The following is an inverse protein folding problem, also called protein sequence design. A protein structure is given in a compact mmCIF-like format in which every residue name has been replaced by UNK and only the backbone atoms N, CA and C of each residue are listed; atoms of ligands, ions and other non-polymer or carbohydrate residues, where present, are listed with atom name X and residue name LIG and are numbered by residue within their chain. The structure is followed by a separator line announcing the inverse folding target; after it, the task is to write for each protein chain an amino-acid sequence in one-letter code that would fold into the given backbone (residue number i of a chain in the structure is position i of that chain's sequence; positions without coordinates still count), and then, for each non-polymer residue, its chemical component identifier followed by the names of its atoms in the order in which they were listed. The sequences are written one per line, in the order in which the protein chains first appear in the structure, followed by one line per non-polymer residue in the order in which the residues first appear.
data_IF_277984243298
#
_entry.id   IF_277984243298
#
_cell.length_a   1.000
_cell.length_b   1.000
_cell.length_c   1.000
_cell.angle_alpha   90.00
_cell.angle_beta   90.00
_cell.angle_gamma   90.00
#
_symmetry.space_group_name_H-M   'P 1'
#
loop_
_entity.id
_entity.type
_entity.pdbx_description
1 polymer ?
#
# COMPACT_ATOMS: atom_id res chain seq x y z
N UNK A 1 51.44 -53.54 -32.74
CA UNK A 1 52.53 -53.35 -31.86
C UNK A 1 53.03 -52.14 -31.77
N UNK A 2 53.67 -51.59 -30.60
CA UNK A 2 54.97 -50.46 -30.21
C UNK A 2 55.44 -50.11 -31.32
N UNK A 3 55.45 -47.93 -31.23
CA UNK A 3 55.98 -47.19 -29.84
C UNK A 3 55.70 -45.92 -30.21
N UNK A 4 54.73 -45.11 -29.84
CA UNK A 4 55.15 -43.93 -28.61
C UNK A 4 56.81 -43.39 -28.95
N UNK A 5 56.29 -42.05 -28.95
CA UNK A 5 57.68 -41.13 -29.20
C UNK A 5 56.87 -39.80 -28.56
N UNK A 6 57.10 -39.35 -27.30
CA UNK A 6 56.66 -37.94 -26.57
C UNK A 6 57.70 -37.03 -26.99
N UNK A 7 57.23 -36.07 -27.01
CA UNK A 7 58.14 -34.75 -27.22
C UNK A 7 57.38 -33.82 -26.64
N UNK A 8 58.02 -33.15 -25.54
CA UNK A 8 58.00 -32.44 -24.45
C UNK A 8 58.72 -31.03 -24.78
N UNK A 9 58.22 -30.17 -24.94
CA UNK A 9 59.16 -28.42 -25.24
C UNK A 9 58.17 -27.42 -24.49
N UNK A 10 58.92 -27.11 -23.44
CA UNK A 10 58.59 -26.23 -22.85
C UNK A 10 59.84 -24.69 -22.28
N UNK A 11 59.71 -23.85 -22.87
CA UNK A 11 60.69 -22.72 -22.76
C UNK A 11 59.56 -21.56 -22.56
N UNK A 12 59.54 -20.96 -20.93
CA UNK A 12 59.79 -19.68 -20.47
C UNK A 12 59.80 -18.71 -21.39
N UNK A 13 59.33 -17.50 -21.09
CA UNK A 13 58.99 -16.25 -20.70
C UNK A 13 60.12 -15.05 -21.04
N UNK A 14 59.52 -13.95 -21.21
CA UNK A 14 59.76 -12.47 -20.87
C UNK A 14 58.89 -11.17 -21.55
N UNK A 15 57.79 -10.50 -20.73
CA UNK A 15 57.64 -9.50 -19.74
C UNK A 15 57.80 -8.57 -20.25
N UNK A 16 56.67 -7.66 -20.40
CA UNK A 16 56.53 -5.85 -19.87
C UNK A 16 54.81 -6.29 -19.06
N UNK A 17 54.42 -6.28 -18.11
CA UNK A 17 54.49 -5.03 -16.68
C UNK A 17 53.00 -4.72 -16.94
N UNK A 18 52.88 -5.32 -16.02
CA UNK A 18 51.38 -4.43 -14.97
C UNK A 18 50.77 -3.22 -15.36
N UNK A 19 48.99 -3.55 -15.60
CA UNK A 19 48.32 -2.25 -15.10
C UNK A 19 46.79 -3.25 -14.94
N UNK A 20 46.63 -2.58 -13.29
CA UNK A 20 44.87 -3.49 -12.89
C UNK A 20 43.92 -3.02 -13.54
N UNK A 21 43.22 -3.98 -13.84
CA UNK A 21 41.67 -3.72 -14.00
C UNK A 21 40.82 -4.73 -13.84
N UNK A 22 39.92 -4.74 -12.62
CA UNK A 22 39.10 -5.48 -11.78
C UNK A 22 37.91 -6.38 -12.13
N UNK A 23 38.04 -7.60 -12.14
CA UNK A 23 36.65 -8.60 -12.38
C UNK A 23 35.80 -7.85 -12.28
N UNK A 24 34.99 -7.98 -13.91
CA UNK A 24 33.42 -7.85 -13.83
C UNK A 24 32.69 -9.02 -13.96
N UNK A 25 32.33 -9.74 -12.89
CA UNK A 25 31.47 -10.52 -12.40
C UNK A 25 29.84 -10.19 -12.88
N UNK A 26 29.40 -10.59 -14.50
CA UNK A 26 27.83 -9.95 -14.72
C UNK A 26 26.85 -10.98 -13.46
N UNK A 27 26.47 -9.93 -12.74
CA UNK A 27 25.33 -10.22 -11.81
C UNK A 27 23.92 -9.67 -12.85
N UNK A 28 23.66 -10.87 -13.56
CA UNK A 28 22.60 -10.37 -14.10
C UNK A 28 21.09 -10.25 -13.03
N UNK A 29 21.18 -9.04 -12.93
CA UNK A 29 20.10 -8.80 -11.81
C UNK A 29 18.62 -9.05 -12.97
N UNK A 30 17.88 -10.01 -12.67
CA UNK A 30 16.66 -10.41 -13.33
C UNK A 30 15.57 -9.55 -12.86
N UNK A 31 15.72 -8.62 -13.39
CA UNK A 31 14.90 -7.07 -13.34
C UNK A 31 13.35 -7.95 -13.85
N UNK A 32 12.51 -8.82 -12.77
CA UNK A 32 11.20 -8.97 -13.17
C UNK A 32 9.94 -7.95 -13.40
N UNK A 33 9.73 -8.45 -14.37
CA UNK A 33 8.22 -7.18 -14.87
C UNK A 33 7.73 -6.93 -13.76
N UNK A 34 7.57 -5.58 -13.54
CA UNK A 34 6.52 -4.87 -12.63
C UNK A 34 5.04 -5.71 -13.25
N UNK A 35 4.48 -6.25 -12.35
CA UNK A 35 3.38 -6.57 -12.60
C UNK A 35 2.35 -5.64 -13.25
N UNK A 36 2.05 -5.49 -14.43
CA UNK A 36 1.25 -4.59 -15.04
C UNK A 36 -0.42 -4.71 -14.21
N UNK A 37 -0.45 -3.61 -13.76
CA UNK A 37 -2.01 -3.98 -13.08
C UNK A 37 -3.08 -3.03 -14.23
N UNK A 38 -3.18 -3.60 -15.58
CA UNK A 38 -3.67 -3.30 -16.27
C UNK A 38 -5.39 -3.39 -15.95
N UNK A 39 -5.90 -4.57 -15.13
CA UNK A 39 -7.62 -4.40 -14.78
C UNK A 39 -7.75 -3.77 -13.89
N UNK A 40 -7.16 -3.03 -12.79
CA UNK A 40 -7.71 -1.88 -12.24
C UNK A 40 -8.15 -0.79 -12.81
N UNK A 41 -9.43 -0.48 -12.85
CA UNK A 41 -10.31 0.28 -13.80
C UNK A 41 -10.69 -0.79 -15.30
N UNK A 42 -10.84 -1.53 -15.22
CA UNK A 42 -11.18 -2.51 -16.36
C UNK A 42 -13.32 -2.62 -16.59
N UNK A 43 -13.49 -1.81 -15.28
CA UNK A 43 -15.21 -1.60 -15.00
C UNK A 43 -15.80 -3.00 -14.96
N UNK A 44 -15.26 -3.95 -14.98
CA UNK A 44 -15.99 -4.97 -15.11
C UNK A 44 -15.90 -5.95 -13.77
N UNK A 45 -14.63 -6.28 -13.34
CA UNK A 45 -14.28 -6.81 -12.72
C UNK A 45 -13.28 -6.80 -11.30
N UNK A 46 -12.78 -5.64 -12.06
CA UNK A 46 -11.31 -4.54 -11.57
C UNK A 46 -10.21 -5.71 -10.83
N UNK A 47 -10.32 -5.36 -9.68
CA UNK A 47 -9.15 -6.14 -8.69
C UNK A 47 -10.00 -7.91 -8.33
N UNK A 48 -10.91 -7.88 -8.37
CA UNK A 48 -12.00 -9.04 -8.12
C UNK A 48 -10.60 -10.37 -8.01
N UNK A 49 -10.56 -11.47 -7.70
CA UNK A 49 -9.66 -12.88 -7.87
C UNK A 49 -8.13 -12.28 -8.06
N UNK A 50 -7.51 -10.64 -7.59
CA UNK A 50 -6.63 -10.56 -7.56
C UNK A 50 -5.91 -11.12 -6.19
N UNK A 51 -4.46 -11.29 -6.14
CA UNK A 51 -3.78 -11.09 -5.15
C UNK A 51 -3.27 -10.08 -3.99
N UNK A 52 -3.16 -9.90 -3.20
CA UNK A 52 -3.30 -8.52 -2.15
C UNK A 52 -2.19 -9.25 -1.22
N UNK A 53 -1.22 -8.02 -1.04
CA UNK A 53 0.03 -7.88 -0.17
C UNK A 53 -0.56 -6.93 1.40
N UNK A 54 -1.09 -7.61 2.08
CA UNK A 54 -1.79 -6.75 3.41
C UNK A 54 -0.59 -6.07 4.20
N UNK A 55 0.32 -6.15 4.19
CA UNK A 55 1.32 -5.42 4.47
C UNK A 55 2.04 -3.87 3.99
N UNK A 56 1.24 -3.52 2.41
CA UNK A 56 1.00 -2.79 2.20
C UNK A 56 0.17 -1.63 2.48
N UNK A 57 -0.07 -0.98 1.82
CA UNK A 57 -1.39 0.36 1.77
C UNK A 57 -2.55 -0.82 2.12
N UNK A 58 -3.44 0.39 2.73
CA UNK A 58 -4.89 -0.10 2.80
C UNK A 58 -5.87 0.12 1.33
N UNK A 59 -6.15 -1.24 1.43
CA UNK A 59 -6.98 -1.24 -0.08
C UNK A 59 -6.54 -0.63 -1.22
N UNK A 60 -5.55 -0.57 -1.82
CA UNK A 60 -5.11 0.58 -3.14
C UNK A 60 -4.86 -0.65 -4.55
N UNK A 61 -4.83 -0.31 -5.57
CA UNK A 61 -4.23 -0.86 -6.51
C UNK A 61 -2.81 -0.89 -6.41
N UNK A 62 -1.91 -0.29 -5.86
CA UNK A 62 -0.41 -0.32 -5.38
C UNK A 62 0.03 -1.57 -3.93
N UNK A 63 -1.35 -2.05 -3.86
CA UNK A 63 -0.33 -3.00 -2.88
C UNK A 63 -1.43 -4.45 -3.75
N UNK A 64 -2.14 -4.28 -4.69
CA UNK A 64 -2.63 -5.38 -5.26
C UNK A 64 -1.78 -5.91 -6.08
N UNK A 65 -1.86 -7.49 -6.49
CA UNK A 65 -0.47 -8.23 -7.42
C UNK A 65 -1.19 -9.04 -8.23
N UNK A 66 -0.56 -10.19 -8.34
CA UNK A 66 -1.34 -10.64 -9.80
C UNK A 66 -2.29 -11.43 -9.99
N UNK A 67 -2.94 -11.53 -10.95
CA UNK A 67 -4.25 -12.58 -10.69
C UNK A 67 -4.13 -13.92 -10.47
N UNK A 68 -5.14 -14.28 -9.28
CA UNK A 68 -5.13 -15.71 -9.14
C UNK A 68 -5.98 -16.62 -9.39
N UNK A 69 -7.34 -15.96 -9.59
CA UNK A 69 -8.56 -16.90 -9.72
C UNK A 69 -8.81 -16.15 -11.08
N UNK A 70 -9.33 -17.23 -12.14
CA UNK A 70 -10.06 -17.09 -13.20
C UNK A 70 -11.65 -16.36 -12.93
N UNK A 71 -11.48 -15.47 -12.72
CA UNK A 71 -13.36 -14.93 -12.51
C UNK A 71 -14.19 -15.11 -14.17
N UNK A 72 -13.88 -15.10 -15.10
CA UNK A 72 -14.46 -15.51 -15.85
C UNK A 72 -15.06 -16.78 -16.59
N UNK A 73 -13.91 -17.39 -15.77
CA UNK A 73 -14.21 -19.26 -15.76
C UNK A 73 -15.20 -19.10 -15.17
N UNK A 74 -14.99 -18.54 -14.26
CA UNK A 74 -15.65 -18.83 -12.46
C UNK A 74 -17.19 -18.54 -13.23
N UNK A 75 -17.36 -17.35 -13.43
CA UNK A 75 -18.73 -17.13 -13.66
C UNK A 75 -19.60 -17.81 -14.90
N UNK A 76 -18.27 -17.95 -15.99
CA UNK A 76 -19.10 -18.75 -16.78
C UNK A 76 -20.03 -20.25 -16.65
N UNK A 77 -19.63 -21.09 -15.57
CA UNK A 77 -19.13 -22.16 -15.13
C UNK A 77 -21.05 -21.54 -14.03
N UNK A 78 -20.54 -21.05 -12.87
CA UNK A 78 -21.42 -20.50 -11.67
C UNK A 78 -21.87 -19.20 -11.96
N UNK A 79 -22.38 -18.38 -12.77
CA UNK A 79 -22.68 -16.91 -12.69
C UNK A 79 -23.27 -16.05 -11.18
N UNK A 80 -24.05 -16.93 -11.02
CA UNK A 80 -24.74 -16.79 -9.35
C UNK A 80 -23.43 -16.88 -8.42
N UNK A 81 -22.16 -16.84 -8.41
CA UNK A 81 -21.28 -16.87 -7.22
C UNK A 81 -20.28 -15.65 -7.74
N UNK A 82 -20.66 -15.05 -8.53
CA UNK A 82 -19.90 -13.69 -8.90
C UNK A 82 -20.64 -13.25 -9.16
N UNK A 83 -21.27 -12.16 -8.00
CA UNK A 83 -21.52 -10.72 -7.88
C UNK A 83 -21.21 -9.79 -8.23
N UNK A 84 -21.87 -8.48 -9.14
CA UNK A 84 -21.38 -7.66 -9.87
C UNK A 84 -22.53 -6.29 -9.47
N UNK A 85 -23.10 -6.10 -8.69
CA UNK A 85 -23.91 -5.14 -7.94
C UNK A 85 -23.81 -4.10 -7.92
N UNK A 86 -24.10 -2.91 -8.43
CA UNK A 86 -24.22 -1.49 -8.33
C UNK A 86 -25.10 -1.07 -6.13
N UNK A 87 -24.33 -1.13 -5.41
CA UNK A 87 -24.93 -1.00 -4.71
C UNK A 87 -23.88 0.66 -3.35
N UNK A 88 -24.68 1.62 -4.18
CA UNK A 88 -24.02 2.89 -4.06
C UNK A 88 -24.59 3.33 -2.70
N UNK A 89 -23.18 4.01 -2.24
CA UNK A 89 -23.78 4.51 -0.37
C UNK A 89 -22.50 5.24 0.14
N UNK A 90 -22.75 6.36 0.94
CA UNK A 90 -21.67 6.45 1.37
C UNK A 90 -21.75 6.66 2.72
N UNK A 91 -20.07 6.22 3.39
CA UNK A 91 -20.06 5.92 4.97
C UNK A 91 -18.86 6.08 5.38
N UNK A 92 -18.80 6.11 7.03
CA UNK A 92 -17.33 6.87 7.47
C UNK A 92 -16.87 5.94 8.54
N UNK A 93 -15.73 6.35 8.56
CA UNK A 93 -15.41 4.94 9.99
C UNK A 93 -13.99 5.90 10.17
N UNK A 94 -14.06 5.53 11.86
CA UNK A 94 -12.83 6.33 12.79
C UNK A 94 -12.30 5.23 13.26
N UNK A 95 -11.06 5.35 12.98
CA UNK A 95 -10.16 3.97 13.49
C UNK A 95 -9.37 5.23 14.38
N UNK A 96 -8.56 4.39 15.64
CA UNK A 96 -7.82 5.37 16.64
C UNK A 96 -6.31 4.26 17.76
N UNK A 97 -5.71 4.68 17.86
CA UNK A 97 -4.53 3.72 18.78
C UNK A 97 -3.90 4.93 19.50
N UNK A 98 -3.22 3.93 20.75
CA UNK A 98 -2.46 4.78 21.58
C UNK A 98 -1.31 5.01 20.72
N UNK A 99 -0.25 4.18 20.11
CA UNK A 99 0.40 4.26 19.55
C UNK A 99 0.27 3.80 17.40
N UNK A 100 1.41 4.21 16.93
CA UNK A 100 1.31 3.62 15.68
C UNK A 100 0.86 2.51 15.40
N UNK A 101 1.50 1.81 16.52
CA UNK A 101 1.13 0.23 16.67
C UNK A 101 0.03 -0.59 16.11
N UNK A 102 -0.66 0.13 18.02
CA UNK A 102 -1.77 -0.02 18.29
C UNK A 102 -2.46 0.35 17.26
N UNK A 103 -2.52 1.46 16.90
CA UNK A 103 -3.58 2.40 15.49
C UNK A 103 -3.44 0.88 14.44
N UNK A 104 -2.54 0.62 13.70
CA UNK A 104 -2.29 -0.43 12.73
C UNK A 104 -3.21 -2.09 12.97
N UNK A 105 -2.77 -2.12 14.26
CA UNK A 105 -3.64 -2.96 15.20
C UNK A 105 -4.98 -3.48 14.97
N UNK A 106 -5.23 -2.08 15.31
CA UNK A 106 -7.02 -1.91 15.02
C UNK A 106 -7.63 -1.73 13.63
N UNK A 107 -6.87 -1.38 12.94
CA UNK A 107 -7.16 -1.12 11.12
C UNK A 107 -7.06 -2.64 11.03
N UNK A 108 -6.11 -3.25 11.46
CA UNK A 108 -5.67 -5.12 11.12
C UNK A 108 -6.89 -5.89 11.37
N UNK A 109 -7.55 -5.31 12.68
CA UNK A 109 -8.59 -6.41 13.65
C UNK A 109 -10.11 -5.81 12.82
N UNK A 110 -10.17 -4.54 12.24
CA UNK A 110 -11.37 -4.02 11.75
C UNK A 110 -11.66 -4.82 10.55
N UNK A 111 -10.86 -5.33 9.10
CA UNK A 111 -10.39 -6.19 8.21
C UNK A 111 -10.94 -7.71 8.88
N UNK A 112 -10.71 -7.84 10.00
CA UNK A 112 -10.66 -9.68 10.62
C UNK A 112 -9.54 -10.16 10.05
N UNK A 113 -8.45 -9.79 9.97
CA UNK A 113 -6.80 -10.35 9.26
C UNK A 113 -6.48 -11.31 9.90
N UNK A 114 -7.03 -11.78 11.37
CA UNK A 114 -6.69 -12.73 12.41
C UNK A 114 -5.40 -12.33 13.56
N UNK A 115 -5.01 -12.68 14.50
CA UNK A 115 -3.64 -12.53 15.00
C UNK A 115 -3.49 -11.21 15.65
N UNK A 116 -2.49 -11.11 16.42
CA UNK A 116 -2.04 -9.75 17.07
C UNK A 116 -1.17 -8.83 16.13
N UNK A 117 -1.00 -9.23 15.13
CA UNK A 117 -0.31 -8.56 13.93
C UNK A 117 -0.79 -7.42 13.70
N UNK A 118 0.07 -6.44 13.03
CA UNK A 118 -0.18 -4.73 12.98
C UNK A 118 0.12 -4.76 11.50
N UNK A 119 -0.74 -5.10 10.61
CA UNK A 119 -0.13 -5.11 9.06
C UNK A 119 -1.38 -3.94 8.46
N UNK A 120 -1.17 -3.70 7.23
CA UNK A 120 -1.15 -2.01 6.02
C UNK A 120 -0.17 -1.27 6.86
N UNK A 121 0.98 -1.69 7.33
CA UNK A 121 1.32 -0.56 7.56
C UNK A 121 2.34 -0.32 6.91
N UNK A 122 2.49 -0.38 5.49
CA UNK A 122 2.99 0.87 4.24
C UNK A 122 1.85 1.88 4.42
N UNK A 123 0.38 1.95 4.71
CA UNK A 123 -0.01 3.16 4.94
C UNK A 123 0.38 4.28 5.57
N UNK A 124 1.40 3.98 6.89
CA UNK A 124 1.78 5.09 7.74
C UNK A 124 3.04 5.29 7.08
N UNK A 125 3.72 4.58 6.54
CA UNK A 125 5.08 5.04 5.54
C UNK A 125 4.69 5.73 3.93
N UNK A 126 3.87 5.66 3.82
CA UNK A 126 3.50 6.58 2.95
C UNK A 126 2.45 7.90 3.27
N UNK A 127 2.00 8.02 4.37
CA UNK A 127 1.71 9.07 5.06
C UNK A 127 2.37 9.90 5.26
N UNK A 128 3.71 9.48 6.20
CA UNK A 128 4.78 10.16 7.09
C UNK A 128 5.80 10.37 5.99
N UNK A 129 6.48 11.58 5.91
CA UNK A 129 7.75 11.54 5.34
C UNK A 129 8.66 10.59 5.91
N UNK A 130 8.69 10.38 7.10
CA UNK A 130 9.84 9.81 7.70
C UNK A 130 8.94 9.03 9.30
N UNK A 131 9.54 8.19 10.22
CA UNK A 131 9.24 7.17 10.94
C UNK A 131 9.19 7.72 12.54
N UNK A 132 9.89 9.63 12.17
CA UNK A 132 10.09 10.23 13.57
C UNK A 132 8.05 10.72 13.69
N UNK A 133 7.71 10.88 12.82
CA UNK A 133 6.09 10.81 13.11
C UNK A 133 5.41 10.36 13.65
N UNK A 134 5.71 9.10 13.86
CA UNK A 134 4.92 7.47 14.39
C UNK A 134 5.30 7.15 15.00
N UNK A 135 6.79 7.23 15.87
CA UNK A 135 7.24 6.57 16.91
C UNK A 135 6.23 6.88 18.37
N UNK A 136 6.54 5.57 19.05
CA UNK A 136 5.77 5.17 20.64
C UNK A 136 4.96 6.79 21.49
N UNK A 137 5.51 7.62 20.94
CA UNK A 137 5.43 9.07 21.67
C UNK A 137 4.18 9.59 20.87
N UNK A 138 3.56 9.07 19.75
CA UNK A 138 2.25 9.38 19.40
C UNK A 138 1.27 8.99 19.51
N UNK A 139 -0.40 8.98 19.59
CA UNK A 139 -1.18 8.75 19.17
C UNK A 139 -1.61 8.41 17.93
N UNK A 140 -2.78 7.88 17.22
CA UNK A 140 -2.88 7.96 15.89
C UNK A 140 -4.48 7.84 15.49
N UNK A 141 -5.09 8.71 15.24
CA UNK A 141 -6.47 8.60 14.67
C UNK A 141 -6.76 8.85 13.09
N UNK A 142 -7.25 7.74 12.38
CA UNK A 142 -7.82 8.08 11.11
C UNK A 142 -9.32 8.64 11.00
N UNK A 143 -9.69 9.49 10.16
CA UNK A 143 -11.17 9.35 9.82
C UNK A 143 -11.02 9.09 8.34
N UNK A 144 -11.86 8.08 8.10
CA UNK A 144 -11.43 7.28 6.49
C UNK A 144 -13.37 7.96 6.04
N UNK A 145 -13.77 8.67 5.22
CA UNK A 145 -14.74 9.03 4.47
C UNK A 145 -14.50 8.17 2.68
N UNK A 146 -15.60 7.37 2.64
CA UNK A 146 -16.24 6.16 1.61
C UNK A 146 -16.99 6.77 0.86
N UNK A 147 -17.40 6.99 -0.56
CA UNK A 147 -18.06 7.32 -1.33
C UNK A 147 -18.47 5.70 -2.24
N UNK A 148 -18.69 4.75 -1.96
CA UNK A 148 -19.24 3.47 -2.12
C UNK A 148 -19.95 3.67 -3.36
N UNK A 149 -19.50 3.06 -4.83
CA UNK A 149 -20.17 3.26 -6.01
C UNK A 149 -20.69 1.67 -6.26
N UNK A 150 -19.52 0.22 -6.20
CA UNK A 150 -20.03 -0.26 -6.45
C UNK A 150 -19.22 -1.71 -5.42
N UNK A 151 -20.20 -3.11 -5.12
CA UNK A 151 -19.45 -4.13 -4.44
C UNK A 151 -19.04 -4.90 -5.64
N UNK A 152 -17.84 -5.58 -5.64
CA UNK A 152 -18.14 -6.99 -6.23
C UNK A 152 -17.41 -8.07 -5.33
N UNK A 153 -18.22 -9.27 -5.24
CA UNK A 153 -17.47 -10.54 -4.19
C UNK A 153 -18.08 -11.64 -5.27
N UNK A 154 -17.70 -12.73 -4.67
CA UNK A 154 -17.59 -14.07 -4.68
C UNK A 154 -18.46 -14.68 -3.54
N UNK A 155 -19.39 -15.54 -3.99
CA UNK A 155 -20.07 -16.52 -2.88
C UNK A 155 -19.72 -17.95 -2.72
N UNK A 156 -18.67 -18.53 -3.73
CA UNK A 156 -17.69 -19.45 -4.02
C UNK A 156 -17.10 -20.00 -2.47
N UNK A 157 -16.74 -20.96 -2.14
CA UNK A 157 -16.00 -21.69 -0.82
C UNK A 157 -14.67 -21.85 -1.87
N UNK A 158 -13.53 -21.76 -0.79
CA UNK A 158 -12.36 -21.94 -0.83
C UNK A 158 -11.65 -23.25 -2.32
N UNK A 159 -12.42 -24.34 -1.46
CA UNK A 159 -12.79 -25.48 -2.53
C UNK A 159 -12.78 -25.27 -3.96
N UNK A 160 -14.21 -24.51 -4.33
CA UNK A 160 -14.70 -24.17 -5.25
C UNK A 160 -13.54 -22.95 -6.04
N UNK A 161 -13.47 -22.39 -5.67
CA UNK A 161 -12.32 -21.40 -6.29
C UNK A 161 -11.06 -21.82 -5.96
N UNK A 162 -10.34 -23.12 -5.79
CA UNK A 162 -9.28 -23.68 -5.97
C UNK A 162 -9.08 -24.43 -7.67
N UNK A 163 -10.45 -24.42 -8.00
CA UNK A 163 -10.50 -25.00 -9.36
C UNK A 163 -10.32 -24.03 -10.26
N UNK A 164 -10.49 -22.62 -10.27
CA UNK A 164 -10.35 -21.71 -10.86
C UNK A 164 -9.17 -20.99 -10.80
N UNK A 165 -8.01 -21.26 -10.43
CA UNK A 165 -7.00 -20.32 -10.45
C UNK A 165 -6.75 -20.58 -12.00
N UNK A 166 -5.96 -18.90 -11.75
CA UNK A 166 -5.33 -18.66 -13.41
C UNK A 166 -3.93 -19.95 -13.79
N UNK A 167 -3.80 -20.11 -15.06
CA UNK A 167 -2.73 -21.40 -15.57
C UNK A 167 -1.68 -20.46 -14.88
N UNK A 168 -1.27 -19.24 -14.99
CA UNK A 168 -0.22 -18.81 -14.43
C UNK A 168 0.33 -18.95 -13.12
N UNK A 169 -0.38 -18.62 -12.13
CA UNK A 169 -0.50 -19.15 -10.68
C UNK A 169 -0.38 -20.87 -10.35
N UNK A 170 -1.28 -21.09 -11.01
CA UNK A 170 -0.71 -22.94 -10.97
C UNK A 170 1.05 -23.65 -11.21
N UNK A 171 1.34 -22.85 -12.63
CA UNK A 171 2.13 -23.11 -12.97
C UNK A 171 3.45 -22.82 -12.08
N UNK A 172 2.89 -21.31 -11.33
CA UNK A 172 4.15 -21.04 -10.58
C UNK A 172 4.24 -21.62 -9.30
N UNK A 173 3.33 -21.92 -9.21
CA UNK A 173 3.26 -22.75 -7.39
C UNK A 173 3.78 -24.01 -7.90
N UNK A 174 4.11 -24.64 -8.97
CA UNK A 174 4.74 -25.89 -9.23
C UNK A 174 6.14 -25.67 -9.46
N UNK A 175 6.70 -24.19 -9.70
CA UNK A 175 8.14 -23.74 -10.74
C UNK A 175 8.68 -23.09 -9.54
N UNK A 176 7.55 -22.37 -8.68
CA UNK A 176 8.53 -20.99 -7.76
C UNK A 176 8.98 -21.41 -6.60
N UNK A 177 9.89 -20.28 -5.89
CA UNK A 177 9.52 -20.68 -4.35
C UNK A 177 8.62 -20.12 -3.59
N UNK A 178 8.07 -20.37 -2.66
CA UNK A 178 7.49 -19.38 -1.91
C UNK A 178 7.44 -17.81 -1.83
N UNK A 179 8.43 -17.58 -1.30
CA UNK A 179 9.26 -16.27 -1.31
C UNK A 179 9.02 -15.48 -2.55
N UNK A 180 9.03 -16.10 -4.09
CA UNK A 180 8.03 -15.72 -4.97
C UNK A 180 6.54 -15.75 -5.41
N UNK A 181 6.27 -16.83 -4.71
CA UNK A 181 4.77 -16.84 -4.81
C UNK A 181 4.31 -15.39 -3.78
N UNK A 182 4.92 -14.89 -2.87
CA UNK A 182 4.39 -13.87 -1.91
C UNK A 182 4.62 -12.60 -3.17
N UNK A 183 5.83 -12.73 -3.20
CA UNK A 183 6.32 -11.14 -3.69
C UNK A 183 5.52 -10.76 -5.02
N UNK A 184 4.62 -11.73 -6.14
CA UNK A 184 4.37 -11.65 -7.09
C UNK A 184 2.90 -11.95 -7.11
N UNK A 185 2.41 -12.96 -5.69
CA UNK A 185 0.75 -13.04 -6.18
C UNK A 185 0.42 -12.25 -4.72
N UNK A 186 1.48 -12.17 -3.60
CA UNK A 186 0.94 -11.28 -2.20
C UNK A 186 0.84 -12.47 -1.43
N UNK A 187 -0.27 -12.34 -0.30
CA UNK A 187 -0.30 -13.00 0.91
C UNK A 187 -1.92 -13.38 0.61
N UNK A 188 -2.59 -12.48 0.18
CA UNK A 188 -3.78 -12.82 0.02
C UNK A 188 -4.92 -12.49 -0.84
N UNK A 189 -6.12 -12.79 -1.31
CA UNK A 189 -6.67 -12.80 -2.04
C UNK A 189 -8.11 -12.04 -2.01
N UNK A 190 -8.56 -11.26 -2.98
CA UNK A 190 -9.35 -10.18 -3.07
C UNK A 190 -10.90 -11.18 -3.17
N UNK A 191 -11.56 -11.03 -2.51
CA UNK A 191 -12.63 -11.68 -3.33
C UNK A 191 -14.15 -11.31 -2.73
N UNK A 192 -14.07 -9.78 -2.05
CA UNK A 192 -15.36 -9.09 -1.57
C UNK A 192 -15.08 -7.66 -1.34
N UNK A 193 -14.89 -7.05 -2.45
CA UNK A 193 -14.56 -5.70 -3.04
C UNK A 193 -15.15 -4.67 -2.68
N UNK A 194 -14.65 -3.51 -2.45
CA UNK A 194 -15.58 -1.78 -2.48
C UNK A 194 -14.95 -1.21 -3.36
N UNK A 195 -15.73 -1.07 -4.65
CA UNK A 195 -15.12 0.27 -5.26
C UNK A 195 -15.72 1.17 -5.54
N UNK A 196 -15.36 2.63 -5.17
CA UNK A 196 -15.44 4.13 -5.14
C UNK A 196 -14.20 5.08 -5.30
N UNK A 197 -14.40 6.23 -4.47
CA UNK A 197 -13.79 6.97 -3.88
C UNK A 197 -13.41 6.87 -2.24
N UNK A 198 -12.72 7.56 -1.76
CA UNK A 198 -12.18 7.86 -0.45
C UNK A 198 -11.28 8.71 -0.33
N UNK A 199 -11.78 9.62 1.18
CA UNK A 199 -10.41 10.44 1.68
C UNK A 199 -10.28 10.06 2.63
N UNK A 200 -8.97 9.55 2.88
CA UNK A 200 -8.26 9.58 4.39
C UNK A 200 -7.98 10.21 4.98
N UNK A 201 -8.00 10.84 6.23
CA UNK A 201 -7.62 11.60 7.18
C UNK A 201 -7.17 10.94 8.16
N UNK A 202 -5.78 11.53 8.29
CA UNK A 202 -4.64 10.93 9.35
C UNK A 202 -4.34 11.86 10.48
N UNK A 203 -4.74 12.12 11.43
CA UNK A 203 -4.64 12.82 12.82
C UNK A 203 -3.67 11.88 14.04
N UNK A 204 -2.59 12.76 14.37
CA UNK A 204 -1.26 12.48 15.42
C UNK A 204 -1.47 13.21 16.18
N UNK A 205 -0.93 13.02 17.67
CA UNK A 205 -0.91 13.89 18.89
C UNK A 205 -0.15 12.91 19.68
N UNK A 206 0.52 14.03 20.41
CA UNK A 206 1.19 13.82 21.81
C UNK A 206 0.15 14.21 22.84
N UNK A 207 0.30 13.02 23.37
CA UNK A 207 -0.63 13.07 24.35
C UNK A 207 -0.41 12.35 26.02
N UNK A 208 -0.11 13.61 27.29
CA UNK A 208 0.54 13.28 28.47
C UNK A 208 -0.79 12.89 29.26
N UNK A 209 -1.67 12.61 28.97
CA UNK A 209 -2.92 12.10 29.98
C UNK A 209 -2.92 11.00 30.09
N UNK A 210 -3.57 9.81 30.84
CA UNK A 210 -3.92 8.33 30.85
C UNK A 210 -5.15 8.26 29.77
N UNK A 211 -5.52 9.05 29.34
CA UNK A 211 -7.39 8.94 27.91
C UNK A 211 -6.68 9.15 26.80
N UNK A 212 -5.66 8.40 26.40
CA UNK A 212 -4.80 8.68 25.48
C UNK A 212 -5.94 8.40 23.70
N UNK A 213 -6.71 7.34 23.90
CA UNK A 213 -7.83 6.98 22.95
C UNK A 213 -8.79 7.87 22.84
N UNK A 214 -8.99 8.39 23.81
CA UNK A 214 -10.79 9.25 23.87
C UNK A 214 -10.04 11.24 23.33
N UNK A 215 -8.88 11.09 24.04
CA UNK A 215 -7.85 12.48 23.89
C UNK A 215 -7.67 12.47 22.01
N UNK A 216 -7.34 11.76 21.52
CA UNK A 216 -6.44 11.20 20.09
C UNK A 216 -8.21 11.65 19.18
N UNK A 217 -8.72 10.61 19.29
CA UNK A 217 -10.15 11.04 18.67
C UNK A 217 -10.94 12.18 18.87
N UNK A 218 -11.11 12.55 20.09
CA UNK A 218 -11.87 14.07 19.84
C UNK A 218 -10.68 14.84 19.30
N UNK A 219 -9.38 15.28 18.98
CA UNK A 219 -8.54 16.04 18.46
C UNK A 219 -9.01 15.69 16.95
N UNK A 220 -8.73 14.51 16.67
CA UNK A 220 -8.91 14.03 14.71
C UNK A 220 -10.63 14.50 14.25
N UNK A 221 -11.66 14.35 15.54
CA UNK A 221 -12.94 14.39 15.48
C UNK A 221 -12.88 16.23 15.26
N UNK A 222 -11.85 16.93 15.65
CA UNK A 222 -12.34 18.44 15.55
C UNK A 222 -11.54 19.04 14.36
N UNK A 223 -9.93 18.32 13.92
CA UNK A 223 -9.87 18.78 13.06
C UNK A 223 -10.91 18.07 11.26
N UNK A 224 -11.38 17.11 11.61
CA UNK A 224 -12.31 16.86 11.03
C UNK A 224 -13.26 17.65 10.11
N UNK A 225 -13.74 17.93 11.63
CA UNK A 225 -14.73 19.42 11.09
C UNK A 225 -14.52 20.68 11.12
N UNK A 226 -13.59 21.34 11.67
CA UNK A 226 -12.85 22.51 11.30
C UNK A 226 -12.83 22.82 10.66
N UNK A 227 -11.80 21.35 9.72
CA UNK A 227 -11.03 21.58 8.32
C UNK A 227 -11.46 21.02 7.01
N UNK A 228 -12.16 20.17 6.99
CA UNK A 228 -13.01 19.21 5.89
C UNK A 228 -14.54 19.22 5.81
N UNK A 229 -14.98 20.04 6.59
CA UNK A 229 -16.55 20.40 7.46
C UNK A 229 -17.38 18.96 6.99
N UNK A 230 -16.49 17.88 7.67
CA UNK A 230 -17.21 17.11 7.47
C UNK A 230 -17.81 16.03 8.68
N UNK A 231 -18.71 15.70 9.14
CA UNK A 231 -19.49 15.42 10.07
C UNK A 231 -19.00 14.08 10.81
N UNK A 232 -18.40 13.77 11.97
CA UNK A 232 -17.71 12.50 12.46
C UNK A 232 -19.13 12.23 13.49
N UNK A 233 -19.29 10.73 12.88
CA UNK A 233 -20.33 9.93 13.33
C UNK A 233 -19.61 9.74 15.12
N UNK A 234 -20.87 10.08 15.77
CA UNK A 234 -20.67 9.70 17.23
C UNK A 234 -20.61 10.89 17.89
N UNK A 235 -20.75 10.83 19.58
CA UNK A 235 -20.49 11.76 20.52
C UNK A 235 -18.39 11.91 20.90
N UNK A 236 -18.09 12.54 20.63
CA UNK A 236 -16.67 13.31 20.77
C UNK A 236 -16.63 13.59 22.32
N UNK A 237 -15.92 13.36 23.40
CA UNK A 237 -15.68 14.46 24.15
C UNK A 237 -14.78 15.75 23.75
N UNK A 238 -15.33 16.68 23.50
CA UNK A 238 -14.53 18.35 22.92
C UNK A 238 -13.91 18.66 24.24
N UNK A 239 -13.87 18.20 25.49
CA UNK A 239 -13.06 19.07 26.29
C UNK A 239 -11.89 18.48 26.63
N UNK A 240 -11.62 17.07 25.94
CA UNK A 240 -10.46 16.86 26.01
C UNK A 240 -9.74 17.25 24.04
N UNK A 241 -10.44 18.31 23.47
CA UNK A 241 -9.45 18.69 22.61
C UNK A 241 -7.96 19.26 23.19
N UNK A 242 -8.12 20.24 24.07
CA UNK A 242 -7.40 20.72 24.33
C UNK A 242 -5.71 20.15 25.17
N UNK A 243 -6.24 18.92 25.02
CA UNK A 243 -5.17 17.90 25.69
C UNK A 243 -4.09 17.33 24.91
N UNK A 244 -4.69 17.90 23.71
CA UNK A 244 -3.65 17.33 22.39
C UNK A 244 -2.71 18.26 22.46
N UNK A 245 -1.29 18.05 21.74
CA UNK A 245 -0.25 18.84 21.19
C UNK A 245 0.61 17.95 20.16
N UNK A 246 1.50 18.95 19.52
CA UNK A 246 2.21 18.17 18.38
C UNK A 246 1.10 17.79 17.10
N UNK A 247 0.36 18.35 17.45
CA UNK A 247 -0.40 17.66 15.96
C UNK A 247 -0.13 17.86 14.95
N UNK A 248 -0.33 16.75 13.92
CA UNK A 248 -0.45 17.12 12.69
C UNK A 248 -1.66 16.23 11.93
N UNK A 249 -2.21 16.10 10.72
CA UNK A 249 -3.08 16.02 10.27
C UNK A 249 -1.97 15.68 8.48
N UNK A 250 -2.23 14.69 7.83
CA UNK A 250 -1.97 13.99 6.62
C UNK A 250 -3.43 13.72 6.42
N UNK A 251 -3.69 14.04 5.00
CA UNK A 251 -5.10 13.68 4.37
C UNK A 251 -4.51 13.52 2.84
N UNK A 252 -5.40 12.28 2.37
CA UNK A 252 -5.28 11.43 0.42
C UNK A 252 -6.43 11.35 0.12
N UNK A 253 -6.95 11.59 -0.79
CA UNK A 253 -7.88 10.82 -1.80
C UNK A 253 -7.25 9.92 -2.77
N UNK A 254 -8.25 8.77 -2.82
CA UNK A 254 -8.16 7.26 -3.31
C UNK A 254 -9.17 7.74 -4.67
N UNK A 255 -9.82 6.99 -5.96
CA UNK A 255 -10.64 7.01 -6.48
C UNK A 255 -10.61 8.49 -7.10
N UNK A 256 -11.96 8.80 -8.12
CA UNK A 256 -12.52 10.00 -8.72
C UNK A 256 -11.16 10.53 -9.64
N UNK A 257 -11.32 11.50 -10.64
CA UNK A 257 -10.53 11.92 -11.51
C UNK A 257 -9.08 12.29 -10.86
N UNK A 258 -8.20 11.92 -10.87
CA UNK A 258 -7.10 12.24 -10.84
C UNK A 258 -6.42 13.95 -10.58
N UNK A 259 -7.23 14.42 -11.38
CA UNK A 259 -6.41 16.11 -11.25
C UNK A 259 -7.25 16.72 -10.31
N UNK A 260 -7.88 15.90 -9.63
CA UNK A 260 -8.87 16.94 -8.65
C UNK A 260 -8.56 16.35 -7.23
N UNK A 261 -7.31 14.83 -7.03
CA UNK A 261 -7.19 14.44 -6.00
C UNK A 261 -6.34 15.66 -4.60
N UNK A 262 -6.57 15.06 -3.64
CA UNK A 262 -5.69 15.98 -2.56
C UNK A 262 -4.86 15.33 -1.89
N UNK A 263 -4.02 15.70 -1.98
CA UNK A 263 -2.71 15.13 -0.93
C UNK A 263 -2.33 16.36 -0.27
N UNK A 264 -2.32 16.21 1.10
CA UNK A 264 -1.70 17.14 1.94
C UNK A 264 -1.25 16.53 3.39
N UNK A 265 -0.05 17.23 3.95
CA UNK A 265 0.81 17.48 5.17
C UNK A 265 0.15 18.40 5.90
N UNK A 266 0.33 19.06 6.97
CA UNK A 266 0.24 20.69 7.97
C UNK A 266 -0.01 20.32 9.21
N UNK A 267 0.65 21.16 10.11
CA UNK A 267 0.63 21.05 11.46
C UNK A 267 -0.36 21.49 12.05
N UNK A 268 -1.38 21.07 12.74
CA UNK A 268 -2.71 21.68 12.96
C UNK A 268 -2.39 22.54 14.54
N UNK A 269 -1.48 22.62 15.01
CA UNK A 269 -1.17 23.59 16.24
C UNK A 269 -1.66 24.86 15.78
N UNK A 270 -1.30 25.12 14.81
CA UNK A 270 -1.59 26.57 14.01
C UNK A 270 -3.14 27.04 14.33
N UNK A 271 -3.20 28.08 14.57
CA UNK A 271 -3.99 28.46 15.30
C UNK A 271 -5.23 28.75 14.50
N UNK A 272 -5.46 28.75 12.87
CA UNK A 272 -6.29 29.27 11.80
C UNK A 272 -5.86 28.11 10.88
N UNK A 273 -6.52 26.89 10.74
CA UNK A 273 -6.33 25.94 9.98
C UNK A 273 -7.01 26.40 8.39
N UNK A 274 -6.69 26.05 7.20
CA UNK A 274 -7.12 26.47 6.43
C UNK A 274 -8.07 25.43 5.81
N UNK A 275 -9.69 25.62 5.49
CA UNK A 275 -10.57 24.95 5.05
C UNK A 275 -10.17 24.07 3.85
N UNK A 276 -10.25 22.79 3.95
CA UNK A 276 -9.93 22.36 2.83
C UNK A 276 -11.09 21.70 2.18
N UNK A 277 -11.40 22.11 0.58
CA UNK A 277 -12.75 21.78 0.04
C UNK A 277 -12.28 21.03 -0.62
N UNK A 278 -13.25 19.94 -0.25
CA UNK A 278 -13.25 18.33 -1.30
C UNK A 278 -14.53 18.07 -1.96
N UNK A 279 -15.67 19.18 -2.57
CA UNK A 279 -16.36 19.11 -2.87
C UNK A 279 -16.35 18.56 -4.51
N UNK A 280 -15.26 19.19 -5.22
CA UNK A 280 -14.83 19.24 -6.16
C UNK A 280 -14.10 17.57 -6.71
N UNK A 281 -13.25 17.15 -5.91
CA UNK A 281 -13.17 15.80 -6.00
C UNK A 281 -14.42 14.58 -5.62
N UNK A 282 -15.27 14.80 -4.67
CA UNK A 282 -16.45 14.40 -4.32
C UNK A 282 -17.19 14.19 -5.67
N UNK A 283 -17.13 15.24 -6.24
CA UNK A 283 -18.39 15.29 -7.28
C UNK A 283 -17.93 14.63 -9.05
N UNK A 284 -16.37 13.96 -8.40
CA UNK A 284 -15.42 13.45 -9.73
C UNK A 284 -15.77 11.57 -9.14
N UNK A 285 -15.93 11.50 -8.17
CA UNK A 285 -16.21 9.98 -7.79
C UNK A 285 -17.45 8.94 -8.36
N UNK A 286 -17.30 9.13 -9.43
CA UNK A 286 -17.93 8.69 -10.32
C UNK A 286 -18.08 6.91 -10.72
N UNK A 287 -18.85 6.24 -11.77
CA UNK A 287 -18.60 4.84 -12.33
C UNK A 287 -17.96 4.44 -13.33
N UNK A 288 -17.02 5.76 -13.43
CA UNK A 288 -15.73 5.90 -14.67
C UNK A 288 -14.19 6.01 -13.78
N UNK A 289 -14.78 6.66 -12.64
CA UNK A 289 -13.17 7.22 -11.94
C UNK A 289 -13.10 6.12 -10.56
N UNK A 290 -13.86 5.27 -10.27
CA UNK A 290 -13.92 4.25 -9.00
C UNK A 290 -12.93 3.22 -9.16
N UNK A 291 -12.55 3.08 -8.37
CA UNK A 291 -10.83 2.47 -7.46
C UNK A 291 -11.11 1.43 -6.47
N UNK A 292 -10.27 0.23 -5.97
CA UNK A 292 -10.37 -0.63 -4.91
C UNK A 292 -10.52 0.39 -3.50
N UNK A 293 -11.47 0.54 -2.75
CA UNK A 293 -11.33 1.52 -1.73
C UNK A 293 -11.43 0.81 -0.14
N UNK A 294 -12.17 -0.71 -0.16
CA UNK A 294 -12.46 -1.25 0.77
C UNK A 294 -12.54 -2.90 0.42
N UNK A 295 -13.09 -3.23 1.43
CA UNK A 295 -13.09 -4.87 1.25
C UNK A 295 -14.14 -5.42 2.43
N UNK A 296 -15.28 -6.01 2.38
CA UNK A 296 -16.02 -6.91 3.41
C UNK A 296 -14.78 -7.21 4.74
N UNK A 297 -14.96 -6.96 5.91
CA UNK A 297 -14.24 -7.53 6.76
C UNK A 297 -14.29 -9.27 6.73
N UNK A 298 -13.20 -10.01 7.10
CA UNK A 298 -12.99 -11.30 6.67
C UNK A 298 -13.04 -12.16 5.39
N UNK A 299 -13.58 -11.44 4.22
CA UNK A 299 -13.19 -11.43 3.06
C UNK A 299 -11.54 -12.17 2.46
N UNK A 300 -10.88 -11.18 2.73
CA UNK A 300 -9.22 -12.07 2.38
C UNK A 300 -8.99 -13.52 2.81
N UNK A 301 -9.38 -13.67 1.65
CA UNK A 301 -8.61 -15.59 1.62
C UNK A 301 -7.35 -15.48 1.88
N UNK A 302 -6.50 -15.91 2.94
CA UNK A 302 -4.92 -16.60 2.95
C UNK A 302 -4.34 -17.08 1.51
N UNK A 303 -3.61 -16.56 0.81
CA UNK A 303 -3.44 -17.46 -0.48
C UNK A 303 -2.99 -18.89 -0.53
N UNK A 304 -2.46 -19.18 0.77
CA UNK A 304 -2.43 -21.08 0.82
C UNK A 304 -3.95 -21.34 1.13
N UNK A 305 -4.23 -21.27 1.52
CA UNK A 305 -5.76 -21.67 1.44
C UNK A 305 -6.70 -22.31 0.07
N UNK A 306 -6.05 -21.68 -0.66
CA UNK A 306 -6.34 -21.86 -2.60
C UNK A 306 -5.79 -23.50 -3.06
N UNK A 307 -4.06 -23.53 -2.05
CA UNK A 307 -3.64 -24.41 -2.77
C UNK A 307 -3.72 -25.66 -2.40
N UNK A 308 -4.15 -26.95 -3.27
CA UNK A 308 -4.87 -28.15 -3.37
C UNK A 308 -3.55 -29.15 -2.54
N UNK A 309 -2.24 -28.62 -3.39
CA UNK A 309 -1.26 -29.88 -2.94
C UNK A 309 -1.38 -29.48 -1.59
N UNK A 310 -1.33 -30.46 -0.27
CA UNK A 310 -0.99 -30.53 0.97
C UNK A 310 0.23 -30.12 1.45
N UNK A 311 1.60 -30.28 0.39
CA UNK A 311 3.16 -30.35 0.98
C UNK A 311 3.30 -28.80 0.58
N UNK A 312 2.92 -28.05 -0.25
CA UNK A 312 3.18 -26.44 -0.98
C UNK A 312 2.10 -25.95 0.22
N UNK A 313 0.74 -26.39 0.29
CA UNK A 313 0.39 -25.29 1.20
C UNK A 313 0.95 -24.87 2.62
N UNK A 314 1.24 -26.24 3.22
CA UNK A 314 1.68 -26.05 4.44
C UNK A 314 3.10 -25.17 4.25
N UNK A 315 4.24 -25.35 2.61
CA UNK A 315 5.63 -24.82 3.12
C UNK A 315 5.16 -22.98 2.53
N UNK A 316 3.99 -22.74 1.59
CA UNK A 316 3.49 -21.77 1.95
C UNK A 316 3.16 -20.69 3.08
N UNK A 317 1.98 -21.33 3.85
CA UNK A 317 1.60 -21.05 4.97
C UNK A 317 2.80 -20.58 5.66
N UNK A 318 3.52 -21.40 5.86
CA UNK A 318 4.81 -20.73 6.99
C UNK A 318 5.37 -19.64 6.45
N UNK A 319 5.82 -19.80 4.82
CA UNK A 319 6.36 -18.52 4.19
C UNK A 319 5.85 -17.09 4.47
N UNK A 320 4.16 -17.58 4.35
CA UNK A 320 3.43 -16.39 4.38
C UNK A 320 3.69 -15.53 5.56
N UNK A 321 3.12 -16.52 6.72
CA UNK A 321 3.63 -16.10 8.09
C UNK A 321 4.51 -15.72 8.60
N UNK A 322 5.69 -15.88 8.43
CA UNK A 322 7.08 -15.69 8.57
C UNK A 322 7.33 -14.12 8.17
N UNK A 323 6.36 -14.22 6.54
CA UNK A 323 6.43 -12.87 5.99
C UNK A 323 5.87 -11.66 7.20
N UNK A 324 4.34 -11.25 6.57
CA UNK A 324 3.71 -11.06 8.09
C UNK A 324 4.18 -10.55 9.02
N UNK A 325 4.99 -11.56 9.89
CA UNK A 325 5.57 -10.90 11.34
C UNK A 325 6.59 -9.84 10.95
N UNK A 326 7.31 -10.18 10.13
CA UNK A 326 8.60 -9.08 9.43
C UNK A 326 8.00 -8.31 9.26
N UNK A 327 6.88 -7.60 8.51
CA UNK A 327 6.87 -7.06 8.17
C UNK A 327 5.47 -6.07 8.68
N UNK A 328 5.25 -6.76 9.64
CA UNK A 328 4.08 -6.10 10.20
C UNK A 328 4.95 -4.95 11.04
N UNK A 329 3.93 -4.27 11.38
CA UNK A 329 4.88 -2.72 12.23
C UNK A 329 4.71 -2.95 14.03
N UNK A 330 6.09 -2.49 14.15
CA UNK A 330 6.81 -2.15 15.71
C UNK A 330 6.61 -0.76 15.79
N UNK A 331 6.16 -0.63 16.77
CA UNK A 331 6.83 0.81 17.57
C UNK A 331 8.13 0.99 17.60
N UNK A 332 8.49 2.17 17.02
CA UNK A 332 10.06 2.83 17.55
C UNK A 332 10.08 3.79 18.56
N UNK A 333 10.97 3.75 19.27
CA UNK A 333 11.11 4.27 20.77
C UNK A 333 11.30 5.42 20.39
N UNK A 334 10.74 6.71 20.60
CA UNK A 334 11.36 8.05 21.20
C UNK A 334 12.61 8.54 21.26
N UNK A 335 13.53 7.23 21.99
CA UNK A 335 14.87 7.76 22.75
C UNK A 335 15.81 7.11 21.66
N UNK A 336 15.43 6.90 20.25
CA UNK A 336 16.22 6.86 19.39
C UNK A 336 16.71 7.49 18.49
N UNK A 337 17.76 8.55 19.07
CA UNK A 337 18.01 9.60 18.65
C UNK A 337 19.59 8.93 18.15
N UNK A 338 19.34 8.85 16.55
CA UNK A 338 20.80 8.65 15.97
C UNK A 338 21.16 7.41 15.90
N UNK A 339 20.50 6.60 15.60
CA UNK A 339 20.87 5.16 15.10
C UNK A 339 20.38 4.82 13.55
N UNK A 340 20.89 4.87 12.59
CA UNK A 340 20.35 4.94 11.36
C UNK A 340 19.73 2.89 11.58
N UNK A 341 18.34 2.98 11.41
CA UNK A 341 17.50 1.99 11.73
C UNK A 341 17.78 1.14 10.38
N UNK A 342 18.99 0.17 10.15
CA UNK A 342 18.72 -1.09 8.92
C UNK A 342 17.30 -0.79 8.58
N UNK A 343 16.70 -0.32 7.78
CA UNK A 343 15.72 -0.69 6.79
C UNK A 343 16.15 -1.87 6.04
N UNK A 344 15.63 -3.01 6.37
CA UNK A 344 15.60 -4.14 5.56
C UNK A 344 14.83 -4.27 4.30
N UNK A 345 13.97 -3.31 4.24
CA UNK A 345 13.52 -2.91 2.49
C UNK A 345 14.72 -2.38 2.36
N UNK A 346 15.24 -3.50 1.29
CA UNK A 346 15.51 -3.55 -0.11
C UNK A 346 15.30 -2.83 -0.99
N UNK A 347 15.35 -1.87 -1.24
CA UNK A 347 14.51 -0.77 -2.01
C UNK A 347 14.36 -0.93 -3.08
N UNK A 348 13.21 -0.58 -3.63
CA UNK A 348 12.57 -0.27 -4.86
C UNK A 348 12.82 1.01 -5.14
N UNK A 349 13.51 1.99 -5.96
CA UNK A 349 13.71 3.51 -6.12
C UNK A 349 12.12 3.06 -6.76
N UNK A 350 10.92 3.78 -6.74
CA UNK A 350 9.81 4.12 -7.20
C UNK A 350 10.38 5.75 -7.06
N UNK A 351 11.24 6.01 -8.58
CA UNK A 351 10.93 7.52 -9.25
C UNK A 351 10.07 8.48 -8.94
N UNK A 352 9.47 9.32 -8.25
CA UNK A 352 8.60 10.16 -7.90
C UNK A 352 8.98 10.86 -9.56
N UNK A 353 8.28 10.92 -10.36
CA UNK A 353 8.07 11.92 -11.48
C UNK A 353 7.46 13.19 -11.51
N UNK A 354 7.88 14.11 -10.34
CA UNK A 354 7.94 15.24 -10.28
C UNK A 354 8.34 16.43 -11.46
N UNK A 355 7.15 16.41 -12.18
CA UNK A 355 6.85 17.66 -13.39
C UNK A 355 7.34 19.20 -12.77
N UNK A 356 8.81 19.41 -12.43
CA UNK A 356 8.96 20.88 -12.08
C UNK A 356 8.94 21.18 -13.52
N UNK A 357 8.20 22.35 -13.71
CA UNK A 357 7.80 23.33 -14.67
C UNK A 357 8.59 24.73 -14.10
N UNK A 358 10.00 24.87 -14.83
CA UNK A 358 10.71 25.64 -14.60
C UNK A 358 10.35 26.46 -15.50
N UNK A 359 9.98 27.37 -15.43
CA UNK A 359 9.92 29.12 -15.74
C UNK A 359 10.95 29.71 -16.13
N UNK A 360 10.95 29.56 -17.58
CA UNK A 360 12.35 30.30 -18.26
C UNK A 360 11.73 31.58 -18.13
N UNK A 361 12.40 32.58 -17.65
CA UNK A 361 12.59 34.04 -17.54
C UNK A 361 13.64 34.14 -19.37
N UNK A 362 12.79 34.84 -20.12
CA UNK A 362 13.98 35.21 -21.33
C UNK A 362 13.68 36.67 -20.68
N UNK A 363 15.12 37.36 -20.47
CA UNK A 363 15.84 37.96 -20.62
C UNK A 363 15.88 38.74 -22.11
N UNK A 364 15.41 39.90 -22.93
CA UNK A 364 15.55 40.04 -23.56
C UNK A 364 15.72 41.79 -24.25
N UNK A 365 16.99 42.28 -24.08
CA UNK A 365 17.36 43.63 -23.68
C UNK A 365 17.84 43.82 -25.44
N UNK A 366 16.76 44.47 -25.75
CA UNK A 366 17.50 45.73 -27.44
C UNK A 366 16.56 47.01 -27.24
N UNK A 367 17.60 48.18 -27.20
CA UNK A 367 17.89 49.28 -27.28
C UNK A 367 17.32 49.71 -28.74
N UNK A 368 16.60 50.67 -28.68
CA UNK A 368 16.71 52.36 -29.84
C UNK A 368 15.92 52.41 -31.08
N UNK A 369 15.05 53.08 -31.27
CA UNK A 369 15.04 53.91 -32.34
C UNK A 369 14.03 55.38 -31.99
N UNK A 370 14.84 56.79 -32.22
CA UNK A 370 14.20 58.03 -31.80
C UNK A 370 13.67 58.84 -32.52
N UNK A 371 12.78 59.65 -31.82
CA UNK A 371 12.10 60.87 -32.69
C UNK A 371 11.52 61.13 -34.09
N UNK A 372 11.14 62.16 -34.03
CA UNK A 372 11.18 63.57 -33.52
C UNK A 372 10.11 63.74 -32.31
#
# INVERSE_FOLDING_TARGET
MKKLGLLLMLFTFAACTNDDFSVLQENEEITLPTAVTRASGDKLYDLLGYGYDVTGLYFTSASAKSKIIDIVALRKDYEERVDIGAVPSNYARMTSGTTAQDYTRNVTSKVKLGGALSLFSGSLSSSFSSTQHYTSKYSIADYTSFIRRRRLFLTASTELLSKYLTKMFVDDLSKQSPSFIIQHYGTHVLTDITLGGRITVLYRSSINTSKKTATVEAGCASGIKNMFNLSVDGHYDQTLVKDNSEQEIVYRTEGGDPSRALIGQLNYDSKNPSVIDISSWQQSCDDNNMTLVDAEPGSLIPIYDLVSDMGKKEQLKLAVENYLKEHSYVDIDDSSKGGAVRNNSRGHNTSSYGNSTRVIGANGNRSTYRRP
#
